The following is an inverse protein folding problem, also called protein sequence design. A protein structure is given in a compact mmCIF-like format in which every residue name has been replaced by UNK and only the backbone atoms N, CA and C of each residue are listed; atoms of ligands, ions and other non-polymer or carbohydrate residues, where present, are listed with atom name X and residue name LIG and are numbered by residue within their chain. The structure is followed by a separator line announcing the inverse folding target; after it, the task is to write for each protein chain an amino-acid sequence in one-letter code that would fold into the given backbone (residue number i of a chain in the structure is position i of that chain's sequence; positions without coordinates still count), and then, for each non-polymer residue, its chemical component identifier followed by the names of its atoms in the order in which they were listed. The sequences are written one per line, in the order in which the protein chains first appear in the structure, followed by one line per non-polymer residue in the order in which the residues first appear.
data_IF_185053958164
#
_entry.id   IF_185053958164
#
_cell.length_a   1.000
_cell.length_b   1.000
_cell.length_c   1.000
_cell.angle_alpha   90.00
_cell.angle_beta   90.00
_cell.angle_gamma   90.00
#
_symmetry.space_group_name_H-M   'P 1'
#
loop_
_entity.id
_entity.type
_entity.pdbx_description
1 polymer ?
#
# COMPACT_ATOMS: atom_id res chain seq x y z
N UNK A 1 -14.01 2.19 -6.89
CA UNK A 1 -12.54 1.72 -7.04
C UNK A 1 -11.74 2.66 -5.57
N UNK A 2 -11.32 1.75 -4.86
CA UNK A 2 -10.81 2.15 -3.47
C UNK A 2 -9.95 2.90 -3.93
N UNK A 3 -10.02 4.43 -2.91
CA UNK A 3 -9.26 5.43 -2.61
C UNK A 3 -7.66 4.64 -2.81
N UNK A 4 -7.82 3.89 -1.94
CA UNK A 4 -5.99 3.38 -1.85
C UNK A 4 -5.46 3.14 -3.36
N UNK A 5 -5.91 2.38 -4.12
CA UNK A 5 -5.77 2.44 -5.49
C UNK A 5 -5.08 3.13 -6.19
N UNK A 6 -6.06 4.22 -5.77
CA UNK A 6 -5.83 5.63 -6.80
C UNK A 6 -4.79 6.07 -6.68
N UNK A 7 -4.68 5.76 -5.51
CA UNK A 7 -2.90 6.76 -4.47
C UNK A 7 -1.94 6.47 -5.11
N UNK A 8 -2.06 4.47 -5.15
CA UNK A 8 -1.24 3.70 -5.23
C UNK A 8 -0.69 3.70 -6.53
N UNK A 9 -1.49 4.02 -7.93
CA UNK A 9 -1.31 4.45 -9.26
C UNK A 9 -0.74 5.94 -9.14
N UNK A 10 -1.17 6.36 -8.81
CA UNK A 10 -0.33 7.91 -8.87
C UNK A 10 0.69 8.19 -8.25
N UNK A 11 1.52 7.76 -6.91
CA UNK A 11 2.21 7.44 -6.16
C UNK A 11 3.45 6.85 -6.59
N UNK A 12 3.26 5.60 -6.91
CA UNK A 12 3.87 4.60 -7.58
C UNK A 12 4.24 4.85 -9.03
N UNK A 13 3.40 5.58 -9.78
CA UNK A 13 4.04 6.48 -11.21
C UNK A 13 5.01 7.20 -10.96
N UNK A 14 4.66 8.56 -9.93
CA UNK A 14 5.90 9.62 -9.55
C UNK A 14 7.04 8.80 -9.26
N UNK A 15 6.78 7.86 -8.40
CA UNK A 15 8.37 7.25 -7.66
C UNK A 15 9.13 7.04 -9.16
N UNK A 16 8.37 6.24 -9.74
CA UNK A 16 9.13 6.13 -11.11
C UNK A 16 9.45 7.13 -11.77
N UNK A 17 8.73 7.84 -12.29
CA UNK A 17 9.27 9.43 -13.03
C UNK A 17 10.71 10.27 -12.07
N UNK A 18 10.33 10.19 -10.60
CA UNK A 18 11.16 10.89 -9.84
C UNK A 18 12.67 10.10 -9.77
N UNK A 19 12.56 8.70 -10.62
CA UNK A 19 13.63 7.65 -10.91
C UNK A 19 14.09 7.78 -11.81
N UNK A 20 14.03 8.84 -13.00
CA UNK A 20 14.19 9.05 -14.22
C UNK A 20 13.64 8.29 -15.04
N UNK A 21 12.50 7.15 -15.22
CA UNK A 21 12.06 6.36 -15.57
C UNK A 21 10.84 7.33 -16.22
N UNK A 22 10.84 6.83 -17.79
CA UNK A 22 9.40 6.94 -18.38
C UNK A 22 8.59 5.76 -18.75
N UNK A 23 7.28 5.98 -19.00
CA UNK A 23 6.54 5.12 -19.28
C UNK A 23 7.13 4.00 -20.26
N UNK A 24 7.45 4.13 -21.46
CA UNK A 24 7.88 3.70 -22.44
C UNK A 24 9.17 2.47 -22.07
N UNK A 25 10.04 3.04 -21.13
CA UNK A 25 10.82 1.82 -20.39
C UNK A 25 10.30 1.15 -19.38
N UNK A 26 9.11 1.57 -19.01
CA UNK A 26 8.40 0.57 -17.67
C UNK A 26 7.80 -0.60 -18.18
N UNK A 27 7.17 -0.36 -20.12
CA UNK A 27 6.43 -1.34 -20.72
C UNK A 27 7.00 -2.46 -20.73
N UNK A 28 6.50 -3.52 -20.19
CA UNK A 28 7.25 -4.80 -20.55
C UNK A 28 8.51 -5.40 -20.31
N UNK A 29 9.00 -4.20 -18.96
CA UNK A 29 9.96 -4.34 -18.17
C UNK A 29 9.80 -5.60 -16.91
N UNK A 30 10.70 -6.15 -16.67
CA UNK A 30 10.81 -6.96 -15.91
C UNK A 30 10.82 -6.41 -14.02
N UNK A 31 9.58 -5.70 -14.38
CA UNK A 31 9.76 -4.44 -12.79
C UNK A 31 8.76 -5.32 -12.04
N UNK A 32 8.79 -5.36 -10.94
CA UNK A 32 7.99 -6.23 -9.61
C UNK A 32 7.50 -5.03 -8.83
N UNK A 33 6.22 -5.24 -8.41
CA UNK A 33 5.69 -4.20 -7.82
C UNK A 33 4.76 -5.31 -6.58
N UNK A 34 5.65 -4.43 -5.08
CA UNK A 34 5.32 -5.24 -3.87
C UNK A 34 4.48 -3.73 -2.93
N UNK A 35 3.31 -4.08 -2.72
CA UNK A 35 2.36 -3.26 -1.97
C UNK A 35 2.21 -3.39 -0.90
N UNK A 36 2.64 -2.88 0.51
CA UNK A 36 1.98 -3.07 1.80
C UNK A 36 0.66 -2.54 1.92
N UNK A 37 -0.20 -3.01 2.52
CA UNK A 37 -1.91 -2.53 2.48
C UNK A 37 -2.56 -2.85 4.02
N UNK A 38 -2.82 -2.30 4.68
CA UNK A 38 -3.79 -3.21 6.04
C UNK A 38 -5.00 -2.44 5.56
N UNK A 39 -6.12 -3.72 5.73
CA UNK A 39 -7.67 -3.26 5.57
C UNK A 39 -7.70 -2.89 4.21
N UNK A 40 -9.58 -3.23 4.55
CA UNK A 40 -9.87 -2.88 3.01
C UNK A 40 -11.52 -2.19 4.11
N UNK A 41 -10.86 -1.05 4.36
CA UNK A 41 -12.40 -0.88 4.73
C UNK A 41 -13.64 -0.16 3.40
N UNK A 42 -12.81 0.06 2.39
CA UNK A 42 -13.58 0.43 0.89
C UNK A 42 -14.63 -1.02 0.84
N UNK A 43 -14.44 -2.29 0.79
CA UNK A 43 -15.05 -3.33 1.02
C UNK A 43 -16.46 -3.55 1.40
N UNK A 44 -16.14 -3.12 2.67
CA UNK A 44 -17.15 -2.85 4.03
C UNK A 44 -18.41 -1.62 3.81
N UNK A 45 -17.74 -0.77 3.03
CA UNK A 45 -18.92 0.45 2.28
C UNK A 45 -19.29 0.10 1.64
N UNK A 46 -18.97 -1.13 0.40
CA UNK A 46 -19.42 -1.43 -0.56
C UNK A 46 -20.72 -2.23 -0.77
N UNK A 47 -21.31 -2.56 0.57
CA UNK A 47 -21.87 -3.79 1.28
C UNK A 47 -23.55 -3.48 1.11
N UNK A 48 -24.35 -3.32 -0.08
CA UNK A 48 -25.48 -3.32 -0.76
C UNK A 48 -25.72 -3.18 -1.92
N UNK A 49 -26.66 -2.60 -2.49
CA UNK A 49 -27.07 -2.81 -4.24
C UNK A 49 -26.38 -2.10 -4.78
N UNK A 50 -25.13 -1.18 -4.45
CA UNK A 50 -24.03 -0.74 -4.97
C UNK A 50 -23.02 -1.60 -5.67
N UNK A 51 -23.42 -2.61 -5.68
CA UNK A 51 -22.13 -3.71 -6.15
C UNK A 51 -22.20 -3.94 -7.69
N UNK A 52 -21.99 -3.07 -8.75
CA UNK A 52 -21.89 -2.86 -9.91
C UNK A 52 -20.78 -4.50 -10.57
N UNK A 53 -20.53 -4.37 -11.69
CA UNK A 53 -19.15 -5.37 -11.84
C UNK A 53 -18.30 -4.93 -11.56
N UNK A 54 -17.55 -4.36 -11.36
CA UNK A 54 -16.57 -3.87 -11.05
C UNK A 54 -16.04 -4.31 -9.34
N UNK A 55 -17.55 -4.29 -8.63
CA UNK A 55 -16.98 -3.92 -7.49
C UNK A 55 -16.04 -4.81 -6.63
N UNK A 56 -15.79 -5.90 -7.56
CA UNK A 56 -14.65 -7.13 -6.60
C UNK A 56 -13.11 -6.61 -7.40
N UNK A 57 -12.79 -5.65 -8.63
CA UNK A 57 -11.35 -5.29 -9.13
C UNK A 57 -11.17 -3.70 -8.46
N UNK A 58 -12.38 -3.41 -7.72
CA UNK A 58 -12.55 -2.07 -7.15
C UNK A 58 -11.92 -2.33 -6.02
N UNK A 59 -12.02 -2.98 -5.25
CA UNK A 59 -11.91 -3.02 -3.67
C UNK A 59 -10.91 -4.40 -3.30
N UNK A 60 -10.48 -5.57 -4.22
CA UNK A 60 -9.81 -6.44 -3.23
C UNK A 60 -8.63 -5.85 -3.48
N UNK A 61 -7.77 -6.58 -2.39
CA UNK A 61 -6.51 -6.09 -2.06
C UNK A 61 -5.23 -6.96 -2.53
N UNK A 62 -5.65 -7.94 -3.72
CA UNK A 62 -4.60 -8.08 -4.67
C UNK A 62 -4.41 -7.63 -5.78
N UNK A 63 -5.50 -6.77 -6.50
CA UNK A 63 -5.65 -5.71 -7.19
C UNK A 63 -4.87 -4.20 -7.17
N UNK A 64 -4.77 -3.95 -5.31
CA UNK A 64 -3.58 -2.75 -5.42
C UNK A 64 -2.27 -3.33 -5.81
N UNK A 65 -1.53 -4.37 -6.12
CA UNK A 65 -0.15 -4.39 -6.76
C UNK A 65 -0.44 -4.52 -7.99
N UNK A 66 -1.30 -5.36 -8.72
CA UNK A 66 -1.72 -5.94 -10.18
C UNK A 66 -2.21 -4.80 -10.90
N UNK A 67 -2.89 -3.95 -10.10
CA UNK A 67 -3.17 -2.69 -10.95
C UNK A 67 -2.19 -1.44 -11.46
N UNK A 68 -1.54 -1.67 -10.76
CA UNK A 68 -0.04 -0.84 -11.19
C UNK A 68 0.45 -1.53 -12.45
N UNK A 69 1.04 -2.90 -12.04
CA UNK A 69 1.24 -3.63 -12.91
C UNK A 69 0.54 -3.70 -14.08
N UNK A 70 -1.12 -3.72 -14.34
CA UNK A 70 -1.37 -3.81 -15.10
C UNK A 70 -1.24 -2.03 -16.04
N UNK A 71 -1.51 -1.57 -15.42
CA UNK A 71 -1.78 0.23 -15.94
C UNK A 71 -0.17 0.49 -16.73
N UNK A 72 1.10 0.03 -15.57
CA UNK A 72 2.37 0.46 -16.42
C UNK A 72 3.25 -0.73 -17.53
N UNK A 73 2.37 -1.74 -17.35
CA UNK A 73 2.40 -2.60 -18.27
C UNK A 73 3.54 -3.62 -17.76
N UNK A 74 4.21 -3.79 -16.35
CA UNK A 74 5.28 -4.30 -15.92
C UNK A 74 5.22 -5.80 -15.65
N UNK A 75 5.94 -6.53 -15.95
CA UNK A 75 5.71 -8.06 -15.78
C UNK A 75 6.54 -9.10 -15.19
N UNK A 76 6.86 -7.92 -13.94
CA UNK A 76 7.71 -8.80 -12.51
C UNK A 76 6.44 -9.27 -11.72
N UNK A 77 7.30 -10.29 -10.65
CA UNK A 77 6.50 -9.95 -9.25
C UNK A 77 5.27 -8.96 -8.95
N UNK A 78 4.30 -9.19 -8.74
CA UNK A 78 2.97 -8.48 -8.33
C UNK A 78 2.55 -8.99 -6.66
N UNK A 79 2.98 -8.68 -6.22
CA UNK A 79 1.94 -8.96 -4.66
C UNK A 79 1.62 -7.67 -3.86
N UNK A 80 0.47 -7.73 -3.12
CA UNK A 80 0.05 -7.09 -1.88
C UNK A 80 0.46 -8.12 -0.37
N UNK A 81 0.96 -7.19 0.25
CA UNK A 81 1.18 -8.06 1.47
C UNK A 81 0.62 -7.42 2.93
N UNK A 82 0.14 -8.13 3.53
CA UNK A 82 -0.69 -7.28 5.03
C UNK A 82 -0.09 -8.14 6.16
N UNK A 83 0.35 -7.59 6.74
CA UNK A 83 1.40 -7.95 8.38
C UNK A 83 1.00 -6.44 9.41
N UNK A 84 -0.02 -6.03 8.78
CA UNK A 84 -0.54 -4.83 9.75
C UNK A 84 0.76 -3.81 9.83
N UNK A 85 1.04 -2.94 10.84
CA UNK A 85 2.09 -1.67 10.52
C UNK A 85 3.21 -1.83 10.09
N UNK A 86 3.82 -3.15 10.07
CA UNK A 86 4.79 -3.37 9.40
C UNK A 86 4.65 -3.87 8.22
N UNK A 87 3.62 -3.76 7.11
CA UNK A 87 3.79 -3.87 5.78
C UNK A 87 4.24 -3.52 4.76
N UNK A 88 4.55 -2.36 4.72
CA UNK A 88 5.26 -1.65 3.84
C UNK A 88 6.92 -2.27 3.70
N UNK A 89 7.22 -2.31 5.34
CA UNK A 89 8.67 -2.47 5.32
C UNK A 89 8.69 -4.20 5.05
N UNK A 90 7.95 -4.68 5.11
CA UNK A 90 7.48 -6.12 4.15
C UNK A 90 7.79 -6.47 2.42
N UNK A 91 6.94 -5.32 2.58
CA UNK A 91 6.75 -5.35 1.21
C UNK A 91 8.61 -4.67 0.62
N UNK A 92 9.40 -3.81 1.15
CA UNK A 92 10.41 -3.45 1.08
C UNK A 92 11.67 -4.68 1.19
N UNK A 93 11.80 -5.62 2.24
CA UNK A 93 12.32 -6.68 2.77
C UNK A 93 12.23 -7.86 0.98
N UNK A 94 10.72 -7.76 0.56
CA UNK A 94 10.24 -8.82 -0.52
C UNK A 94 11.24 -8.42 -1.80
N UNK A 95 10.85 -7.42 -2.00
CA UNK A 95 11.31 -6.56 -2.98
C UNK A 95 12.67 -6.54 -3.13
N UNK A 96 13.87 -6.14 -2.28
CA UNK A 96 14.71 -6.11 -2.00
C UNK A 96 15.68 -7.97 -1.84
N UNK A 97 14.67 -8.79 -1.48
CA UNK A 97 15.10 -10.36 -1.53
C UNK A 97 14.96 -10.68 -3.11
N UNK A 98 13.95 -10.01 -3.74
CA UNK A 98 13.86 -10.46 -5.18
C UNK A 98 14.41 -9.84 -6.05
N UNK A 99 15.23 -8.88 -6.04
CA UNK A 99 15.93 -8.56 -6.66
C UNK A 99 17.16 -8.98 -6.87
N UNK A 100 17.68 -9.33 -5.82
CA UNK A 100 19.28 -10.09 -5.08
C UNK A 100 19.12 -11.07 -5.49
N UNK A 101 17.83 -11.65 -6.03
CA UNK A 101 17.74 -13.18 -6.63
C UNK A 101 17.43 -12.91 -8.09
N UNK A 102 17.59 -11.95 -8.72
CA UNK A 102 17.26 -11.94 -9.95
C UNK A 102 16.28 -12.41 -10.17
N UNK A 103 14.66 -11.94 -9.52
CA UNK A 103 14.18 -12.15 -10.22
C UNK A 103 12.92 -11.34 -10.80
N UNK A 104 14.01 -9.51 -10.32
CA UNK A 104 13.25 -8.82 -11.49
C UNK A 104 14.62 -7.68 -11.53
N UNK A 105 14.35 -7.25 -12.24
CA UNK A 105 15.93 -6.20 -12.71
C UNK A 105 15.66 -4.39 -11.99
N UNK A 106 14.34 -4.48 -11.73
CA UNK A 106 13.81 -3.15 -11.03
C UNK A 106 12.70 -3.50 -9.87
N UNK A 107 12.37 -2.74 -8.46
CA UNK A 107 11.20 -3.10 -8.08
C UNK A 107 10.55 -1.70 -7.50
N UNK A 108 9.35 -1.90 -7.73
CA UNK A 108 8.22 -0.74 -6.66
C UNK A 108 7.88 -1.47 -5.37
N UNK A 109 8.20 -0.47 -4.37
CA UNK A 109 7.68 -0.79 -3.02
C UNK A 109 6.46 0.19 -2.40
N UNK A 110 5.35 0.03 -2.49
CA UNK A 110 4.40 0.88 -1.65
C UNK A 110 3.96 0.86 -0.53
N UNK A 111 3.64 1.77 0.15
CA UNK A 111 2.75 1.46 1.45
C UNK A 111 1.36 2.74 1.67
N UNK A 112 0.33 1.76 1.71
CA UNK A 112 -0.80 2.77 1.65
C UNK A 112 -1.92 2.72 2.81
N UNK A 113 -2.28 3.27 3.74
CA UNK A 113 -3.28 3.16 4.77
C UNK A 113 -4.17 4.39 4.81
N UNK A 114 -5.29 3.87 4.53
CA UNK A 114 -6.81 4.96 4.99
C UNK A 114 -7.40 4.47 6.32
N UNK A 115 -8.20 5.45 6.59
CA UNK A 115 -8.71 5.72 7.73
C UNK A 115 -10.38 6.42 7.55
N UNK A 116 -11.04 5.69 6.45
CA UNK A 116 -12.63 5.28 5.74
C UNK A 116 -13.94 5.39 6.71
N UNK A 117 -13.23 4.63 7.85
CA UNK A 117 -14.04 3.72 8.96
C UNK A 117 -13.96 3.90 10.36
N UNK A 118 -14.89 4.39 10.98
CA UNK A 118 -14.54 4.59 12.51
C UNK A 118 -14.31 3.19 13.65
N UNK A 119 -14.72 1.61 12.82
CA UNK A 119 -14.94 0.95 13.50
C UNK A 119 -13.97 0.11 13.62
N UNK A 120 -12.45 0.65 12.82
CA UNK A 120 -10.99 0.25 13.38
C UNK A 120 -10.83 1.10 14.24
N UNK A 121 -10.99 2.26 14.53
CA UNK A 121 -10.49 3.88 15.44
C UNK A 121 -11.33 3.17 16.77
N UNK A 122 -12.57 2.54 17.12
CA UNK A 122 -13.14 1.87 18.02
C UNK A 122 -12.60 0.80 18.54
N UNK A 123 -12.19 0.12 18.22
CA UNK A 123 -11.51 -1.09 18.10
C UNK A 123 -10.12 -1.03 18.86
N UNK A 124 -9.39 0.23 17.80
CA UNK A 124 -7.76 0.19 18.68
C UNK A 124 -7.85 1.05 20.31
N UNK A 125 -9.67 1.95 20.10
CA UNK A 125 -9.40 2.59 21.33
C UNK A 125 -9.62 1.71 22.52
N UNK A 126 -10.76 0.81 22.37
CA UNK A 126 -10.85 -0.54 23.25
C UNK A 126 -9.66 -1.15 23.67
N UNK A 127 -8.96 -1.69 22.86
CA UNK A 127 -7.54 -2.45 22.96
C UNK A 127 -6.74 -1.18 23.52
N UNK A 128 -6.63 -0.33 24.13
CA UNK A 128 -6.42 0.68 24.78
C UNK A 128 -5.24 1.07 23.64
N UNK A 129 -4.91 1.04 22.56
CA UNK A 129 -3.32 1.45 21.83
C UNK A 129 -3.23 2.95 21.04
N UNK A 130 -4.80 3.37 21.38
CA UNK A 130 -4.91 5.05 21.07
C UNK A 130 -4.40 6.26 22.62
N UNK A 131 -3.64 7.07 22.09
CA UNK A 131 -3.48 8.31 22.95
C UNK A 131 -5.00 9.37 23.00
N UNK A 132 -5.07 9.37 24.46
CA UNK A 132 -6.05 10.05 24.77
C UNK A 132 -5.96 11.74 24.51
N UNK A 133 -4.48 11.66 24.00
CA UNK A 133 -3.82 13.27 23.99
C UNK A 133 -3.76 13.52 22.56
N UNK A 134 -4.62 12.30 21.56
CA UNK A 134 -4.28 12.77 20.18
C UNK A 134 -2.83 13.36 19.80
N UNK A 135 -1.49 12.73 20.53
CA UNK A 135 -0.26 13.08 19.54
C UNK A 135 0.22 11.51 20.04
N UNK A 136 1.29 11.00 19.19
CA UNK A 136 2.59 10.03 19.65
C UNK A 136 3.81 10.89 20.41
N UNK A 137 3.61 10.54 21.44
CA UNK A 137 4.85 11.36 22.40
C UNK A 137 6.29 10.08 22.28
N UNK A 138 6.39 10.02 21.68
CA UNK A 138 7.65 9.05 20.95
C UNK A 138 8.97 9.15 22.41
N UNK A 139 9.16 8.28 23.13
CA UNK A 139 10.09 8.21 24.03
C UNK A 139 9.96 9.55 25.40
N UNK A 140 8.58 9.69 25.53
CA UNK A 140 8.19 10.62 26.26
C UNK A 140 7.85 9.77 27.94
N UNK A 141 8.13 10.20 28.83
CA UNK A 141 7.30 9.52 30.09
C UNK A 141 5.93 9.42 30.49
N UNK A 142 5.29 10.84 29.45
CA UNK A 142 3.94 10.84 29.09
C UNK A 142 3.16 9.94 28.30
N UNK A 143 3.86 9.22 27.77
CA UNK A 143 3.13 8.57 25.93
C UNK A 143 2.24 7.41 26.55
N UNK A 144 1.08 7.75 26.39
CA UNK A 144 -0.38 7.15 26.46
C UNK A 144 -0.34 6.18 25.48
N UNK A 145 0.29 5.46 24.35
CA UNK A 145 -0.18 5.39 23.21
C UNK A 145 0.14 6.14 21.75
N UNK A 146 -0.43 5.62 20.73
CA UNK A 146 -0.11 6.08 19.32
C UNK A 146 -1.16 6.64 18.98
N UNK A 147 -1.20 7.49 17.87
CA UNK A 147 -2.33 7.73 17.18
C UNK A 147 -1.93 8.00 15.40
N UNK A 148 -3.47 7.13 14.51
CA UNK A 148 -3.63 6.81 13.83
C UNK A 148 -3.56 7.68 12.45
N UNK A 149 -2.49 7.53 11.99
CA UNK A 149 -2.51 8.52 10.41
C UNK A 149 -2.67 7.77 9.13
N UNK A 150 -3.00 8.57 8.00
CA UNK A 150 -3.18 8.14 6.65
C UNK A 150 -1.69 8.50 5.99
N UNK A 151 -1.95 7.77 4.63
CA UNK A 151 -0.46 7.78 3.78
C UNK A 151 -0.46 7.09 2.98
N UNK A 152 -0.10 7.42 1.65
CA UNK A 152 0.61 6.88 0.50
C UNK A 152 1.74 7.05 0.08
N UNK A 153 2.76 6.09 -0.01
CA UNK A 153 4.32 6.63 -0.48
C UNK A 153 4.63 5.15 -1.27
N UNK A 154 5.14 5.67 -1.69
CA UNK A 154 6.39 4.90 -3.20
C UNK A 154 7.89 4.61 -3.08
N UNK A 155 8.40 4.08 -3.14
CA UNK A 155 9.90 3.86 -3.86
C UNK A 155 10.27 2.77 -4.65
N UNK A 156 11.03 3.47 -6.11
CA UNK A 156 11.79 2.70 -6.40
C UNK A 156 12.83 1.82 -6.36
N UNK A 157 13.00 0.54 -6.14
CA UNK A 157 14.21 0.14 -6.39
C UNK A 157 15.54 -0.89 -7.27
N UNK A 158 16.38 -0.73 -7.06
CA UNK A 158 17.53 -1.27 -8.32
C UNK A 158 18.36 -2.07 -7.47
N UNK A 159 18.82 -3.12 -8.05
CA UNK A 159 19.83 -3.93 -7.87
C UNK A 159 21.04 -3.34 -6.89
#
# INVERSE_FOLDING_TARGET
MDPQQRHLLETSFEAFVCAGFTKSQLMGSSTGVFVGQDKCDWNRMLTGDQSGPYAATGGSSSISANRISYSLGLKGPSATMDTACSSSLVAADTAAATLRRRRCEMATVCGVNMLLLPQTFIACCQAKMLSVFGRCKTFDESAAGYVRGEGCGAQTLQP
#
